data_IF_949583059157
#
_entry.id   IF_949583059157
#
_cell.length_a   1.000
_cell.length_b   1.000
_cell.length_c   1.000
_cell.angle_alpha   90.00
_cell.angle_beta   90.00
_cell.angle_gamma   90.00
#
_symmetry.space_group_name_H-M   'P 1'
#
loop_
_entity.id
_entity.type
_entity.pdbx_description
1 polymer ?
#
# COMPACT_ATOMS: atom_id res chain seq x y z
N UNK A 1 16.61 13.69 3.47
CA UNK A 1 17.55 12.74 2.83
C UNK A 1 18.83 12.27 2.09
N UNK A 2 19.96 11.67 2.36
CA UNK A 2 20.92 11.87 2.16
C UNK A 2 21.65 10.57 1.05
N UNK A 3 22.49 10.99 0.43
CA UNK A 3 22.62 9.66 -0.70
C UNK A 3 24.33 9.63 0.06
N UNK A 4 23.90 8.44 0.73
CA UNK A 4 25.63 8.18 1.98
C UNK A 4 25.66 6.37 1.61
N UNK A 5 24.34 6.16 0.96
CA UNK A 5 24.68 4.27 1.10
C UNK A 5 24.76 3.76 -0.65
N UNK A 6 25.51 2.75 -0.65
CA UNK A 6 25.20 2.22 -1.97
C UNK A 6 24.55 1.17 -2.02
N UNK A 7 24.86 0.33 -0.79
CA UNK A 7 23.57 -0.89 -0.46
C UNK A 7 22.60 -1.16 -0.32
N UNK A 8 21.71 -1.42 -1.50
CA UNK A 8 20.23 -1.71 -1.43
C UNK A 8 19.64 -2.49 -0.41
N UNK A 9 20.63 -3.03 0.65
CA UNK A 9 20.02 -4.25 1.39
C UNK A 9 19.82 -3.31 2.85
N UNK A 10 20.58 -2.51 3.08
CA UNK A 10 20.35 -1.67 4.17
C UNK A 10 19.48 -0.64 4.50
N UNK A 11 19.00 -0.74 5.23
CA UNK A 11 17.55 -0.82 5.96
C UNK A 11 17.39 1.04 5.93
N UNK A 12 18.44 1.59 5.63
CA UNK A 12 18.15 3.10 5.39
C UNK A 12 18.09 3.88 4.25
N UNK A 13 18.14 2.61 2.97
CA UNK A 13 17.66 3.15 1.70
C UNK A 13 16.32 2.39 1.62
N UNK A 14 15.71 1.77 2.35
CA UNK A 14 14.34 0.98 1.94
C UNK A 14 12.74 1.83 2.33
N UNK A 15 12.43 2.42 1.29
CA UNK A 15 11.05 3.57 1.23
C UNK A 15 10.02 2.24 0.89
N UNK A 16 9.00 2.53 1.43
CA UNK A 16 7.60 1.63 1.50
C UNK A 16 6.83 2.97 0.45
N UNK A 17 6.59 2.51 -0.79
CA UNK A 17 5.29 3.33 -1.57
C UNK A 17 3.75 2.80 -0.64
N UNK A 18 3.40 4.06 -0.43
CA UNK A 18 1.76 3.79 0.08
C UNK A 18 1.15 4.98 -0.91
N UNK A 19 0.13 3.72 -1.85
CA UNK A 19 -0.77 4.22 -2.78
C UNK A 19 -1.82 4.89 -2.05
N UNK A 20 -2.17 6.44 -2.83
CA UNK A 20 -3.58 7.10 -1.82
C UNK A 20 -4.20 7.00 -2.92
N UNK A 21 -5.60 7.00 -2.85
CA UNK A 21 -6.88 7.38 -4.17
C UNK A 21 -7.26 8.57 -3.58
N UNK A 22 -7.59 9.80 -4.45
CA UNK A 22 -8.75 11.28 -3.67
C UNK A 22 -10.16 10.35 -4.35
N UNK A 23 -10.80 11.31 -3.78
CA UNK A 23 -12.02 11.08 -4.09
C UNK A 23 -12.59 11.31 -5.12
N UNK A 24 -11.76 12.03 -5.86
CA UNK A 24 -11.77 12.61 -7.57
C UNK A 24 -11.32 11.41 -8.26
N UNK A 25 -10.86 10.11 -7.99
CA UNK A 25 -10.17 9.17 -8.92
C UNK A 25 -8.34 9.80 -8.63
N UNK A 26 -7.77 10.61 -8.47
CA UNK A 26 -6.52 11.04 -8.47
C UNK A 26 -6.19 10.17 -7.84
N UNK A 27 -4.60 9.44 -8.18
CA UNK A 27 -3.55 8.78 -7.44
C UNK A 27 -2.53 9.19 -7.42
N UNK A 28 -1.66 9.36 -6.10
CA UNK A 28 -0.96 10.12 -5.51
C UNK A 28 -0.17 8.71 -4.28
N UNK A 29 0.99 8.99 -4.08
CA UNK A 29 1.39 8.06 -3.31
C UNK A 29 2.50 8.92 -1.83
N UNK A 30 2.33 8.48 -0.67
CA UNK A 30 3.33 8.87 0.43
C UNK A 30 4.49 7.62 0.18
N UNK A 31 5.53 8.38 1.24
CA UNK A 31 6.64 7.53 0.77
C UNK A 31 7.01 7.31 2.32
N UNK A 32 7.06 5.91 2.68
CA UNK A 32 7.29 5.42 4.03
C UNK A 32 9.12 4.98 4.19
N UNK A 33 9.85 5.68 5.11
CA UNK A 33 10.98 5.43 5.21
C UNK A 33 10.58 4.25 6.12
N UNK A 34 11.39 2.94 6.09
CA UNK A 34 11.33 1.95 6.55
C UNK A 34 12.22 1.89 8.12
N UNK A 35 13.14 2.50 8.17
CA UNK A 35 14.37 2.48 9.05
C UNK A 35 13.42 3.38 10.32
N UNK A 36 12.77 4.55 10.00
CA UNK A 36 12.68 5.24 11.65
C UNK A 36 11.03 5.29 10.80
N UNK A 37 9.90 4.73 10.29
CA UNK A 37 8.69 4.84 9.75
C UNK A 37 8.00 6.07 10.22
N UNK A 38 8.69 7.06 9.09
CA UNK A 38 7.98 8.46 8.86
C UNK A 38 7.42 8.66 7.54
N UNK A 39 7.05 9.38 7.20
CA UNK A 39 7.14 9.86 5.91
C UNK A 39 7.60 10.70 5.18
N UNK A 40 8.03 10.95 4.39
CA UNK A 40 8.87 11.84 3.64
C UNK A 40 7.72 13.31 3.35
N UNK A 41 8.48 14.42 4.10
CA UNK A 41 8.17 15.85 3.69
C UNK A 41 9.42 16.59 3.99
N UNK A 42 8.67 17.82 3.35
CA UNK A 42 9.47 18.94 3.67
C UNK A 42 9.92 19.25 5.04
N UNK A 43 11.38 19.48 5.75
CA UNK A 43 11.78 19.39 7.16
C UNK A 43 10.49 20.77 7.73
N UNK A 44 10.63 21.62 7.75
CA UNK A 44 9.75 22.86 7.95
C UNK A 44 8.96 24.04 6.86
N UNK A 45 8.37 24.80 7.29
CA UNK A 45 7.88 25.95 6.22
C UNK A 45 8.35 26.64 5.58
N UNK A 46 9.73 26.88 6.00
CA UNK A 46 10.58 27.04 5.38
C UNK A 46 12.35 26.88 4.72
N UNK A 47 12.06 25.37 4.69
CA UNK A 47 13.03 24.79 4.38
C UNK A 47 11.76 23.47 3.19
N UNK A 48 13.34 23.35 1.99
CA UNK A 48 12.70 22.87 0.73
C UNK A 48 13.34 21.62 0.69
N UNK A 49 14.47 21.58 2.20
CA UNK A 49 14.79 19.93 1.98
C UNK A 49 13.88 18.96 2.32
N UNK A 50 14.12 17.24 1.87
CA UNK A 50 13.13 16.84 2.07
C UNK A 50 13.41 15.64 2.85
N UNK A 51 12.94 15.48 3.97
CA UNK A 51 13.07 14.67 5.44
C UNK A 51 12.29 13.42 5.64
N UNK A 52 11.98 11.92 5.88
CA UNK A 52 11.58 11.77 6.68
C UNK A 52 11.62 11.78 8.05
N UNK A 53 9.98 12.70 8.52
CA UNK A 53 9.85 13.26 9.53
C UNK A 53 8.39 13.53 9.90
N UNK A 54 7.62 12.98 9.02
CA UNK A 54 6.66 12.71 8.85
C UNK A 54 6.27 12.10 9.91
N UNK A 55 4.89 11.98 11.14
CA UNK A 55 4.74 10.72 11.67
C UNK A 55 3.26 9.80 10.85
N UNK A 56 2.63 10.47 10.26
CA UNK A 56 1.37 10.26 9.48
C UNK A 56 1.10 10.95 8.47
N UNK A 57 0.47 9.67 7.26
CA UNK A 57 0.70 10.78 5.94
C UNK A 57 -0.94 12.08 6.49
N UNK A 58 -0.14 12.73 5.57
CA UNK A 58 -0.58 14.45 5.53
C UNK A 58 -1.05 14.72 4.20
N UNK A 59 -2.42 14.92 3.87
CA UNK A 59 -3.45 14.85 2.75
C UNK A 59 -3.29 16.39 2.18
N UNK A 60 -3.32 17.56 3.09
CA UNK A 60 -3.69 18.69 3.36
C UNK A 60 -2.51 19.77 2.49
N UNK A 61 -2.63 19.34 1.18
CA UNK A 61 -1.82 20.00 0.32
C UNK A 61 -1.76 22.16 0.39
N UNK A 62 -1.97 22.15 1.26
CA UNK A 62 -2.07 23.79 1.93
C UNK A 62 -1.12 23.91 3.11
N UNK A 63 -0.75 22.79 3.36
CA UNK A 63 0.20 22.68 5.18
C UNK A 63 1.50 22.19 4.07
N UNK A 64 2.43 22.76 4.88
CA UNK A 64 4.28 22.36 4.43
C UNK A 64 4.31 20.95 4.68
N UNK A 65 4.17 20.44 5.68
CA UNK A 65 3.86 19.05 6.24
C UNK A 65 2.90 17.63 5.37
N UNK A 66 2.61 18.46 4.34
CA UNK A 66 2.04 18.23 3.18
C UNK A 66 2.54 16.53 2.79
N UNK A 67 2.60 15.27 2.74
CA UNK A 67 3.28 13.97 2.18
C UNK A 67 3.23 13.46 1.12
N UNK A 68 2.06 13.80 0.58
CA UNK A 68 1.52 13.12 -0.64
C UNK A 68 2.55 13.87 -2.16
N UNK A 69 2.93 12.75 -3.16
CA UNK A 69 3.76 12.95 -4.05
C UNK A 69 2.94 12.46 -5.33
N UNK A 70 2.85 13.23 -6.06
CA UNK A 70 2.78 12.47 -7.86
C UNK A 70 4.01 12.00 -8.47
N UNK A 71 3.57 10.20 -8.93
CA UNK A 71 5.04 9.92 -9.52
C UNK A 71 4.55 10.06 -11.14
N UNK A 72 5.70 10.67 -11.89
CA UNK A 72 5.65 10.74 -13.27
C UNK A 72 7.23 9.73 -13.36
N UNK A 73 6.42 8.64 -14.47
CA UNK A 73 7.20 7.55 -14.79
C UNK A 73 8.18 8.37 -16.24
N UNK A 74 9.59 8.23 -16.57
CA UNK A 74 10.12 8.24 -17.53
C UNK A 74 9.64 7.45 -18.27
N UNK A 75 9.43 7.97 -19.81
CA UNK A 75 9.18 6.80 -20.73
C UNK A 75 10.36 6.04 -21.30
N UNK A 76 11.30 6.34 -21.13
CA UNK A 76 13.35 5.89 -21.71
C UNK A 76 13.69 4.96 -20.96
N UNK A 77 13.56 4.75 -19.34
CA UNK A 77 14.55 4.03 -18.14
C UNK A 77 14.11 4.19 -17.25
N UNK A 78 12.80 3.74 -17.10
CA UNK A 78 12.01 3.54 -16.11
C UNK A 78 12.57 4.28 -14.46
N UNK A 79 12.98 5.35 -14.97
CA UNK A 79 13.31 6.69 -13.89
C UNK A 79 12.23 6.87 -13.01
N UNK A 80 11.98 7.85 -12.04
CA UNK A 80 10.30 8.27 -11.51
C UNK A 80 11.23 9.63 -11.18
N UNK A 81 9.95 10.22 -11.31
CA UNK A 81 10.06 11.41 -11.02
C UNK A 81 9.47 11.52 -9.83
N UNK A 82 9.29 12.44 -9.01
CA UNK A 82 8.53 12.60 -7.70
C UNK A 82 8.39 13.85 -7.31
N UNK A 83 7.01 14.28 -7.60
CA UNK A 83 6.64 15.57 -7.66
C UNK A 83 5.74 15.96 -6.03
N UNK A 84 6.10 16.32 -5.39
CA UNK A 84 5.60 16.90 -4.09
C UNK A 84 4.18 17.99 -4.62
N UNK A 85 2.87 17.68 -3.95
CA UNK A 85 2.13 18.38 -3.94
C UNK A 85 1.60 18.99 -3.22
N UNK A 86 1.85 21.17 -3.35
CA UNK A 86 1.65 22.02 -3.01
C UNK A 86 0.79 22.90 -3.29
N UNK A 87 -0.15 23.37 -2.92
CA UNK A 87 -1.38 23.75 -3.00
C UNK A 87 -1.49 25.24 -4.39
N UNK A 88 -0.04 25.13 -5.02
CA UNK A 88 -0.35 26.11 -6.21
C UNK A 88 1.02 25.82 -7.30
N UNK A 89 1.87 24.31 -6.77
CA UNK A 89 3.16 23.94 -8.05
C UNK A 89 3.04 22.73 -7.78
N UNK A 90 3.20 22.01 -8.50
CA UNK A 90 3.99 20.42 -8.88
C UNK A 90 5.67 20.93 -8.52
N UNK A 91 6.12 20.65 -7.31
CA UNK A 91 7.76 20.63 -7.41
C UNK A 91 8.18 19.09 -7.68
N UNK A 92 9.66 19.33 -8.16
CA UNK A 92 10.20 18.38 -8.52
C UNK A 92 11.20 18.04 -7.56
N UNK A 93 11.50 16.86 -7.15
CA UNK A 93 12.42 16.45 -6.35
C UNK A 93 13.51 16.01 -6.99
N UNK A 94 15.04 17.09 -6.80
CA UNK A 94 16.19 16.78 -7.10
C UNK A 94 17.05 16.80 -6.12
N UNK A 95 18.27 16.43 -6.52
CA UNK A 95 19.56 15.76 -5.17
C UNK A 95 20.06 17.54 -5.47
N UNK A 96 20.60 18.02 -4.38
CA UNK A 96 21.84 19.12 -4.41
C UNK A 96 22.63 18.72 -3.44
N UNK A 97 24.00 19.46 -3.51
CA UNK A 97 24.84 19.71 -2.45
C UNK A 97 24.54 20.52 -1.58
N UNK A 98 24.30 20.22 -0.30
CA UNK A 98 24.01 20.73 0.81
C UNK A 98 25.60 21.00 2.04
N UNK A 99 25.57 21.91 3.03
CA UNK A 99 26.31 21.36 3.52
C UNK A 99 26.45 20.58 4.84
N UNK A 100 25.32 19.43 4.90
CA UNK A 100 25.04 18.47 4.83
C UNK A 100 25.59 17.25 4.16
N UNK A 101 25.87 17.20 2.91
CA UNK A 101 26.20 16.31 1.75
C UNK A 101 24.95 16.62 0.88
N UNK A 102 25.11 15.33 0.36
CA UNK A 102 23.78 15.32 -0.91
C UNK A 102 22.73 15.12 -0.54
N UNK A 103 21.50 15.80 -0.79
CA UNK A 103 20.09 15.36 -0.19
C UNK A 103 19.48 16.00 -1.36
N UNK A 104 17.88 15.06 -0.86
CA UNK A 104 17.00 15.65 -1.62
C UNK A 104 16.38 16.63 -1.26
N UNK A 105 16.22 18.33 -2.29
CA UNK A 105 15.61 19.06 -2.10
C UNK A 105 14.14 19.43 -3.34
N UNK A 106 13.69 19.95 -2.89
CA UNK A 106 12.57 20.82 -3.81
C UNK A 106 12.43 21.84 -4.45
N UNK A 107 12.63 22.39 -5.35
CA UNK A 107 12.85 23.91 -6.63
C UNK A 107 11.84 23.95 -7.19
N UNK A 108 10.74 24.62 -7.04
CA UNK A 108 10.13 25.76 -7.88
C UNK A 108 9.93 25.97 -9.15
N UNK A 109 11.29 26.38 -9.58
CA UNK A 109 11.15 27.08 -10.58
C UNK A 109 12.36 26.51 -11.87
N UNK A 110 12.44 25.07 -11.79
CA UNK A 110 13.07 24.27 -12.72
C UNK A 110 12.43 23.15 -13.35
N UNK A 111 11.18 23.13 -13.72
CA UNK A 111 10.45 22.39 -14.28
C UNK A 111 11.07 21.46 -15.80
N UNK A 112 12.23 22.19 -16.53
CA UNK A 112 12.68 22.07 -17.52
C UNK A 112 13.95 21.74 -17.65
N UNK A 113 14.68 21.99 -16.63
CA UNK A 113 15.97 21.70 -16.21
C UNK A 113 16.58 21.05 -15.50
N UNK A 114 17.28 19.69 -15.71
CA UNK A 114 17.92 18.78 -15.18
C UNK A 114 17.09 18.34 -13.59
N UNK A 115 16.14 18.10 -13.60
CA UNK A 115 15.65 17.24 -12.50
C UNK A 115 16.29 15.88 -12.02
N UNK A 116 17.26 15.75 -11.62
CA UNK A 116 17.42 14.22 -11.45
C UNK A 116 16.87 13.32 -11.43
N UNK A 117 16.74 12.22 -11.90
CA UNK A 117 15.55 11.41 -12.20
C UNK A 117 16.16 10.31 -11.42
N UNK A 118 15.18 10.02 -9.85
CA UNK A 118 15.46 9.14 -9.14
C UNK A 118 15.12 7.57 -9.85
N UNK A 119 16.73 6.93 -9.62
CA UNK A 119 16.20 5.48 -10.37
C UNK A 119 15.76 4.53 -9.13
N UNK A 120 14.55 4.53 -9.00
CA UNK A 120 13.69 3.65 -7.96
C UNK A 120 14.10 1.93 -8.60
N UNK A 121 14.10 1.32 -7.82
CA UNK A 121 14.56 0.01 -7.48
C UNK A 121 13.26 -0.46 -6.75
N UNK A 122 12.63 -0.93 -7.38
CA UNK A 122 11.60 -1.62 -6.74
C UNK A 122 12.05 -2.98 -6.04
N UNK A 123 11.19 -3.76 -5.22
CA UNK A 123 11.94 -4.65 -3.99
C UNK A 123 10.92 -5.43 -3.84
N UNK A 124 10.63 -6.84 -4.27
CA UNK A 124 9.43 -7.66 -3.84
C UNK A 124 7.66 -7.33 -4.32
N UNK A 125 7.96 -6.90 -5.77
CA UNK A 125 6.77 -6.02 -5.88
C UNK A 125 5.63 -7.24 -6.81
N UNK A 126 6.10 -8.35 -7.46
CA UNK A 126 5.28 -8.81 -7.91
C UNK A 126 4.68 -10.75 -6.56
N UNK A 127 3.75 -11.05 -6.91
CA UNK A 127 3.66 -12.15 -6.01
C UNK A 127 4.80 -12.78 -6.10
N UNK A 128 4.79 -14.33 -5.35
CA UNK A 128 5.99 -15.45 -6.06
C UNK A 128 5.36 -15.65 -7.00
N UNK A 129 4.24 -16.35 -6.79
CA UNK A 129 3.53 -16.97 -8.08
C UNK A 129 2.45 -16.02 -8.79
N UNK A 130 2.73 -15.68 -10.14
CA UNK A 130 1.64 -15.05 -10.50
C UNK A 130 1.57 -14.90 -11.82
N UNK A 131 0.54 -14.65 -12.42
CA UNK A 131 0.06 -14.17 -13.98
C UNK A 131 0.10 -12.59 -14.79
N UNK A 132 0.53 -12.45 -15.98
CA UNK A 132 0.32 -11.28 -16.49
C UNK A 132 -1.06 -11.18 -18.02
N UNK A 133 -1.69 -10.36 -17.50
CA UNK A 133 -2.61 -10.36 -18.29
C UNK A 133 -1.95 -9.01 -19.30
N UNK A 134 -1.84 -9.23 -20.82
CA UNK A 134 -1.70 -8.17 -21.94
C UNK A 134 -3.29 -7.39 -21.96
N UNK A 135 -2.75 -6.38 -23.25
CA UNK A 135 -3.63 -5.42 -23.41
C UNK A 135 -4.83 -5.92 -24.52
N UNK A 136 -4.30 -7.23 -25.16
CA UNK A 136 -5.80 -7.71 -26.05
C UNK A 136 -6.37 -8.50 -24.97
N UNK A 137 -6.25 -8.46 -23.37
CA UNK A 137 -7.11 -9.05 -22.59
C UNK A 137 -6.89 -10.83 -22.28
N UNK A 138 -5.64 -11.30 -22.93
CA UNK A 138 -5.30 -12.81 -22.77
C UNK A 138 -4.13 -12.85 -21.65
N UNK A 139 -3.99 -13.90 -21.16
CA UNK A 139 -2.46 -13.96 -20.21
C UNK A 139 -1.48 -14.48 -21.17
N UNK A 140 -0.64 -14.21 -20.61
CA UNK A 140 0.84 -14.71 -21.37
C UNK A 140 0.86 -16.12 -20.62
N UNK A 141 0.87 -16.90 -22.13
CA UNK A 141 0.93 -18.79 -21.68
C UNK A 141 2.65 -19.33 -22.04
N UNK A 142 2.57 -20.40 -21.53
CA UNK A 142 4.11 -21.08 -22.44
C UNK A 142 2.99 -22.16 -23.37
N UNK A 143 3.65 -21.83 -24.60
CA UNK A 143 3.18 -22.07 -26.05
C UNK A 143 4.15 -22.56 -26.81
N UNK A 144 4.50 -23.82 -27.01
CA UNK A 144 5.05 -24.34 -28.23
C UNK A 144 5.01 -24.50 -29.22
N UNK A 145 5.37 -23.54 -30.38
CA UNK A 145 5.24 -23.60 -31.86
C UNK A 145 6.44 -24.30 -32.36
N UNK A 146 6.63 -25.23 -33.06
CA UNK A 146 7.37 -26.20 -33.65
C UNK A 146 8.43 -26.40 -32.37
N UNK A 147 10.08 -26.25 -32.60
CA UNK A 147 10.81 -26.74 -31.79
C UNK A 147 11.17 -25.56 -30.59
N UNK A 148 10.30 -24.60 -31.04
CA UNK A 148 10.51 -23.27 -29.62
C UNK A 148 9.37 -23.31 -28.42
N UNK A 149 9.82 -23.09 -27.52
CA UNK A 149 9.01 -22.52 -26.27
C UNK A 149 8.96 -21.49 -25.89
N UNK A 150 7.38 -20.82 -26.53
CA UNK A 150 7.44 -19.03 -26.69
C UNK A 150 6.50 -19.11 -25.35
N UNK A 151 6.53 -17.77 -25.34
CA UNK A 151 5.98 -17.21 -24.09
C UNK A 151 4.90 -15.99 -24.78
N UNK A 152 3.53 -16.62 -24.74
CA UNK A 152 2.33 -15.57 -25.66
C UNK A 152 0.78 -15.37 -25.18
N UNK A 153 0.84 -14.07 -25.06
CA UNK A 153 -0.67 -13.75 -24.83
C UNK A 153 -2.01 -14.65 -25.84
N UNK A 154 -2.33 -15.69 -25.79
CA UNK A 154 -3.20 -16.69 -26.06
C UNK A 154 -3.98 -16.95 -25.03
N UNK A 155 -3.88 -17.39 -23.71
CA UNK A 155 -4.94 -18.05 -23.40
C UNK A 155 -5.65 -16.76 -22.52
N UNK A 156 -7.00 -17.63 -22.74
CA UNK A 156 -8.43 -16.77 -21.46
C UNK A 156 -8.17 -17.52 -20.26
N UNK A 157 -7.30 -18.51 -20.09
CA UNK A 157 -8.03 -19.33 -18.65
C UNK A 157 -6.74 -18.96 -17.32
N UNK A 158 -7.16 -17.93 -16.28
CA UNK A 158 -5.87 -17.83 -15.39
C UNK A 158 -5.60 -19.58 -14.56
N UNK A 159 -7.07 -20.50 -14.49
CA UNK A 159 -6.52 -21.67 -14.15
C UNK A 159 -5.78 -22.63 -14.44
N UNK A 160 -5.27 -22.22 -15.70
CA UNK A 160 -4.09 -23.25 -16.79
C UNK A 160 -2.93 -23.23 -16.01
N UNK A 161 -2.24 -24.49 -15.90
CA UNK A 161 -0.56 -24.34 -14.94
C UNK A 161 0.41 -23.72 -16.54
N UNK A 162 -0.39 -23.53 -17.80
CA UNK A 162 0.56 -22.79 -18.76
C UNK A 162 0.51 -20.84 -18.33
N UNK A 163 0.02 -20.63 -18.15
CA UNK A 163 0.04 -18.64 -17.87
C UNK A 163 0.44 -18.71 -15.86
N UNK A 164 1.28 -19.72 -15.62
CA UNK A 164 1.67 -19.56 -14.39
C UNK A 164 3.11 -18.93 -14.38
N UNK A 165 3.67 -18.49 -13.28
CA UNK A 165 4.87 -17.86 -13.44
C UNK A 165 5.80 -17.72 -11.93
N UNK A 166 6.59 -17.76 -12.03
CA UNK A 166 7.33 -17.96 -10.18
C UNK A 166 8.49 -16.59 -10.30
N UNK A 167 8.46 -15.90 -9.63
CA UNK A 167 9.04 -14.77 -9.59
C UNK A 167 10.43 -14.96 -8.59
N UNK A 168 12.00 -14.66 -9.01
CA UNK A 168 13.27 -15.18 -8.03
C UNK A 168 13.99 -13.57 -8.33
N UNK A 169 13.65 -12.96 -6.99
CA UNK A 169 14.34 -11.53 -6.63
C UNK A 169 15.69 -11.84 -6.24
N UNK A 170 16.66 -10.68 -6.78
CA UNK A 170 17.92 -10.87 -6.26
C UNK A 170 17.77 -9.37 -5.55
N UNK A 171 17.96 -9.74 -4.59
CA UNK A 171 18.11 -8.60 -3.50
C UNK A 171 18.98 -7.56 -3.58
N UNK A 172 20.25 -7.54 -4.55
CA UNK A 172 21.42 -6.46 -4.53
C UNK A 172 21.36 -5.83 -5.37
N UNK A 173 20.25 -5.75 -6.53
CA UNK A 173 19.62 -4.52 -7.44
C UNK A 173 18.05 -4.31 -8.04
N UNK A 174 17.19 -5.36 -7.15
CA UNK A 174 15.99 -5.73 -7.43
C UNK A 174 15.53 -5.99 -9.07
N UNK A 175 16.61 -6.80 -9.52
CA UNK A 175 16.47 -7.40 -10.95
C UNK A 175 15.89 -8.63 -10.24
N UNK A 176 15.04 -9.22 -11.23
CA UNK A 176 14.22 -10.79 -11.10
C UNK A 176 14.74 -11.60 -12.12
N UNK A 177 14.63 -12.67 -11.65
CA UNK A 177 14.47 -14.08 -12.76
C UNK A 177 13.11 -14.85 -12.85
N UNK A 178 12.54 -15.12 -13.71
CA UNK A 178 11.11 -15.52 -13.74
C UNK A 178 11.71 -17.15 -14.43
N UNK A 179 10.45 -18.13 -13.81
CA UNK A 179 10.29 -19.35 -14.55
C UNK A 179 9.05 -19.38 -14.67
N UNK A 180 9.29 -19.57 -16.08
CA UNK A 180 7.63 -20.16 -16.35
C UNK A 180 7.30 -21.66 -15.55
N UNK A 181 6.33 -21.89 -15.13
CA UNK A 181 5.78 -22.83 -14.42
C UNK A 181 5.31 -24.15 -15.19
N UNK A 182 4.71 -23.56 -16.53
CA UNK A 182 3.94 -24.58 -17.49
C UNK A 182 5.32 -25.10 -18.49
N UNK A 183 6.22 -25.15 -18.00
CA UNK A 183 7.36 -25.54 -19.05
C UNK A 183 8.55 -25.87 -17.88
N UNK A 184 8.62 -25.20 -16.63
CA UNK A 184 9.29 -25.80 -15.82
C UNK A 184 10.90 -25.11 -15.92
N UNK A 185 10.91 -24.17 -16.97
CA UNK A 185 12.57 -23.63 -17.23
C UNK A 185 12.04 -21.79 -17.50
N UNK A 186 13.36 -21.38 -17.15
CA UNK A 186 13.25 -19.91 -17.19
C UNK A 186 12.92 -19.27 -18.47
N UNK A 187 12.50 -17.80 -17.92
CA UNK A 187 12.67 -16.88 -19.15
C UNK A 187 13.71 -16.41 -19.58
N UNK A 188 14.06 -16.56 -20.77
CA UNK A 188 15.35 -16.16 -21.01
C UNK A 188 14.80 -15.79 -23.11
N UNK A 189 15.43 -13.98 -22.94
CA UNK A 189 15.67 -13.20 -24.05
C UNK A 189 16.59 -14.23 -25.54
N UNK A 190 16.02 -14.62 -25.95
CA UNK A 190 16.32 -15.02 -27.61
C UNK A 190 16.00 -14.68 -28.59
N UNK A 191 16.69 -14.56 -30.19
CA UNK A 191 16.36 -14.34 -31.34
C UNK A 191 15.97 -15.25 -32.38
N UNK A 192 15.45 -16.39 -32.41
CA UNK A 192 15.38 -17.87 -33.04
C UNK A 192 15.12 -17.20 -34.05
N UNK A 193 14.71 -16.65 -34.71
CA UNK A 193 13.78 -16.56 -36.30
C UNK A 193 13.92 -14.66 -36.72
N UNK A 194 14.69 -14.14 -36.52
CA UNK A 194 14.91 -12.74 -36.10
C UNK A 194 13.76 -12.00 -35.57
N UNK A 195 12.85 -12.58 -34.71
CA UNK A 195 12.01 -11.75 -34.02
C UNK A 195 12.76 -12.17 -32.68
N UNK A 196 12.75 -10.74 -31.81
CA UNK A 196 13.42 -10.65 -30.45
C UNK A 196 12.23 -11.16 -29.53
N UNK A 197 12.35 -12.33 -28.74
CA UNK A 197 11.00 -12.73 -27.57
C UNK A 197 11.71 -13.52 -26.57
N UNK A 198 11.27 -13.58 -25.54
CA UNK A 198 11.18 -14.14 -24.03
C UNK A 198 10.72 -15.35 -24.38
N UNK A 199 11.58 -16.70 -24.55
CA UNK A 199 11.50 -17.91 -24.47
C UNK A 199 11.42 -18.57 -23.13
N UNK A 200 10.50 -19.94 -22.35
CA UNK A 200 10.72 -20.07 -21.63
C UNK A 200 11.49 -21.68 -21.99
N UNK A 201 12.66 -21.58 -22.50
CA UNK A 201 13.33 -22.54 -22.17
C UNK A 201 14.64 -23.00 -21.53
N UNK A 202 15.23 -21.92 -20.78
CA UNK A 202 16.44 -22.25 -20.03
C UNK A 202 16.09 -22.93 -18.96
N UNK A 203 17.23 -24.40 -19.42
CA UNK A 203 16.41 -25.05 -17.78
C UNK A 203 17.22 -24.73 -16.73
N UNK A 204 18.16 -23.97 -16.63
CA UNK A 204 19.12 -23.15 -15.55
C UNK A 204 19.43 -22.00 -15.38
N UNK A 205 19.03 -21.57 -14.28
CA UNK A 205 19.05 -19.67 -13.84
C UNK A 205 20.60 -19.50 -13.92
N UNK A 206 21.23 -18.56 -14.44
CA UNK A 206 22.83 -18.18 -15.08
C UNK A 206 22.41 -16.10 -14.65
N UNK A 207 22.54 -16.21 -13.21
CA UNK A 207 22.75 -14.75 -12.77
C UNK A 207 23.88 -13.67 -13.78
N UNK A 208 24.48 -13.97 -14.27
CA UNK A 208 25.41 -13.48 -15.21
C UNK A 208 24.64 -13.19 -16.36
N UNK A 209 24.01 -13.78 -16.70
CA UNK A 209 23.17 -13.57 -18.20
C UNK A 209 22.10 -12.75 -18.35
N UNK A 210 22.59 -11.49 -18.56
CA UNK A 210 21.43 -10.15 -18.84
C UNK A 210 20.20 -10.39 -19.63
N UNK A 211 20.36 -11.57 -20.29
CA UNK A 211 18.99 -11.77 -20.87
C UNK A 211 17.98 -12.47 -20.01
N UNK A 212 18.22 -13.27 -19.02
CA UNK A 212 17.58 -13.93 -18.25
C UNK A 212 16.92 -12.98 -16.97
N UNK A 213 17.64 -11.58 -17.20
CA UNK A 213 17.35 -10.60 -16.20
C UNK A 213 15.99 -9.17 -16.52
N UNK A 214 15.37 -9.64 -15.63
CA UNK A 214 14.17 -8.50 -15.74
C UNK A 214 13.91 -7.08 -14.27
N UNK A 215 13.76 -6.07 -15.09
CA UNK A 215 13.59 -5.08 -13.82
C UNK A 215 12.26 -4.83 -13.95
N UNK A 216 11.25 -5.17 -12.87
CA UNK A 216 9.91 -4.88 -12.71
C UNK A 216 10.17 -3.03 -12.57
N UNK A 217 8.94 -2.41 -13.04
CA UNK A 217 8.35 -1.12 -12.73
C UNK A 217 7.00 -1.46 -12.49
N UNK A 218 6.57 -0.58 -11.40
CA UNK A 218 5.78 -0.55 -11.16
C UNK A 218 4.95 0.59 -11.52
N UNK A 219 3.59 0.78 -12.69
CA UNK A 219 3.04 1.51 -13.41
C UNK A 219 1.96 1.95 -12.12
N UNK A 220 1.05 1.18 -11.54
CA UNK A 220 0.18 1.50 -10.76
C UNK A 220 -0.18 -0.19 -9.74
N UNK A 221 -1.66 0.35 -9.09
CA UNK A 221 -1.58 -0.99 -7.84
C UNK A 221 -1.82 -2.21 -8.34
N UNK A 222 -1.83 -2.36 -10.10
CA UNK A 222 -2.49 -3.67 -10.56
C UNK A 222 -1.37 -4.07 -11.62
N UNK A 223 -0.74 -2.77 -11.98
CA UNK A 223 -0.09 -2.97 -13.49
C UNK A 223 1.38 -2.90 -13.30
N UNK A 224 2.00 -3.84 -13.79
CA UNK A 224 3.69 -3.47 -14.13
C UNK A 224 4.00 -3.29 -15.26
N UNK A 225 5.41 -2.48 -15.52
CA UNK A 225 6.03 -2.56 -16.74
C UNK A 225 7.63 -3.58 -16.60
N UNK A 226 8.21 -4.33 -17.62
CA UNK A 226 9.23 -5.02 -17.40
C UNK A 226 10.19 -4.52 -18.16
N UNK A 227 11.44 -4.48 -17.61
CA UNK A 227 12.55 -4.31 -19.21
C UNK A 227 13.88 -5.45 -18.73
N UNK A 228 13.87 -5.79 -19.92
CA UNK A 228 14.68 -6.55 -20.62
C UNK A 228 16.03 -6.11 -20.26
N UNK A 229 16.65 -6.94 -19.04
CA UNK A 229 18.35 -6.11 -19.02
C UNK A 229 19.36 -6.29 -19.83
N UNK A 230 18.93 -7.24 -20.87
CA UNK A 230 19.55 -7.81 -22.02
C UNK A 230 19.74 -6.98 -23.22
N UNK A 231 18.48 -6.39 -23.22
CA UNK A 231 17.94 -4.98 -24.68
C UNK A 231 18.28 -3.75 -24.01
N UNK A 232 17.80 -3.49 -22.54
CA UNK A 232 17.43 -2.47 -21.99
C UNK A 232 16.40 -1.80 -22.53
N UNK A 233 15.02 -3.01 -23.05
CA UNK A 233 13.99 -2.49 -23.51
C UNK A 233 12.69 -2.92 -23.01
N UNK A 234 11.88 -2.51 -22.58
CA UNK A 234 10.12 -2.56 -21.91
C UNK A 234 9.66 -4.09 -22.61
N UNK A 235 9.45 -4.87 -22.36
CA UNK A 235 8.55 -6.32 -22.82
C UNK A 235 7.44 -5.70 -23.15
N UNK A 236 6.82 -5.86 -24.50
CA UNK A 236 5.35 -6.55 -24.97
C UNK A 236 4.64 -7.01 -25.17
N UNK A 237 3.68 -7.07 -25.83
CA UNK A 237 2.95 -7.65 -26.93
C UNK A 237 3.49 -7.52 -27.98
N UNK A 238 3.76 -8.15 -28.64
CA UNK A 238 4.65 -8.00 -30.20
C UNK A 238 3.29 -9.20 -31.01
N UNK A 239 2.76 -8.66 -31.80
CA UNK A 239 1.38 -9.14 -32.66
C UNK A 239 2.62 -9.33 -33.87
N UNK A 240 2.15 -10.37 -34.72
CA UNK A 240 2.90 -10.99 -35.87
C UNK A 240 1.86 -10.96 -36.96
N UNK A 241 2.17 -11.06 -38.27
CA UNK A 241 1.65 -11.03 -39.63
C UNK A 241 0.61 -12.97 -39.39
N UNK A 242 0.90 -13.27 -38.66
CA UNK A 242 0.25 -14.71 -38.51
C UNK A 242 -0.45 -14.89 -37.51
N UNK A 243 -1.03 -13.87 -36.63
CA UNK A 243 -1.53 -13.47 -35.67
C UNK A 243 -1.01 -14.30 -33.95
N UNK A 244 0.48 -14.57 -34.37
CA UNK A 244 0.70 -15.02 -32.95
C UNK A 244 1.08 -14.02 -31.99
N UNK A 245 0.96 -13.39 -30.39
CA UNK A 245 1.21 -12.43 -30.06
C UNK A 245 2.19 -12.91 -28.81
N UNK A 246 2.93 -12.71 -28.90
CA UNK A 246 4.55 -13.27 -28.65
C UNK A 246 5.02 -11.65 -27.09
N UNK A 247 5.77 -12.28 -26.15
CA UNK A 247 6.31 -11.35 -25.36
C UNK A 247 7.36 -10.78 -25.77
N UNK A 248 7.70 -9.90 -26.15
CA UNK A 248 9.16 -9.07 -26.82
C UNK A 248 9.68 -8.49 -26.03
N UNK A 249 11.03 -8.35 -25.60
CA UNK A 249 11.72 -6.57 -25.34
C UNK A 249 11.90 -5.89 -26.20
N UNK A 250 11.46 -5.40 -27.00
CA UNK A 250 11.88 -4.29 -28.16
C UNK A 250 10.79 -2.88 -28.03
N UNK A 251 10.26 -2.83 -26.67
CA UNK A 251 9.60 -1.50 -26.71
C UNK A 251 10.44 -0.75 -25.74
N UNK A 252 10.73 0.57 -27.02
CA UNK A 252 12.00 1.66 -26.10
C UNK A 252 11.23 2.75 -25.37
N UNK A 253 9.95 2.85 -25.03
CA UNK A 253 9.20 3.48 -23.88
C UNK A 253 7.83 2.85 -23.40
N UNK A 254 7.66 2.85 -22.78
CA UNK A 254 6.01 2.92 -22.34
C UNK A 254 5.00 3.08 -22.98
N UNK A 255 4.16 2.51 -23.61
CA UNK A 255 2.83 1.75 -23.97
C UNK A 255 1.99 0.78 -23.80
N UNK A 256 0.68 1.20 -24.20
CA UNK A 256 -0.07 0.01 -23.54
C UNK A 256 -0.05 -1.23 -23.55
N UNK A 257 0.80 -1.79 -24.87
CA UNK A 257 1.52 -3.23 -24.73
C UNK A 257 2.18 -3.61 -24.19
N UNK A 258 3.04 -2.64 -23.18
CA UNK A 258 4.09 -2.69 -22.35
C UNK A 258 3.27 -3.12 -20.88
N UNK A 259 2.09 -2.31 -20.69
CA UNK A 259 1.14 -2.77 -19.62
C UNK A 259 0.46 -3.83 -19.07
N UNK A 260 1.33 -4.65 -18.41
CA UNK A 260 0.58 -6.13 -17.91
C UNK A 260 0.30 -5.79 -16.26
N UNK A 261 -1.14 -6.63 -16.51
CA UNK A 261 -1.94 -6.35 -15.36
C UNK A 261 -1.41 -7.75 -14.66
N UNK A 262 -0.73 -7.37 -13.21
CA UNK A 262 -0.81 -8.99 -12.50
C UNK A 262 -1.83 -9.28 -11.71
N UNK A 263 -1.83 -10.86 -12.03
CA UNK A 263 -2.79 -11.50 -11.03
C UNK A 263 -2.07 -12.57 -10.32
N UNK A 264 -2.81 -12.86 -9.19
CA UNK A 264 -2.21 -14.03 -8.10
C UNK A 264 -3.02 -15.10 -8.60
N UNK A 265 -2.28 -16.50 -8.80
CA UNK A 265 -2.93 -17.44 -9.30
C UNK A 265 -3.76 -18.44 -8.28
N UNK A 266 -3.47 -17.82 -6.88
CA UNK A 266 -4.74 -18.18 -6.00
C UNK A 266 -6.01 -18.11 -5.67
N UNK A 267 -7.16 -19.90 -5.88
CA UNK A 267 -7.84 -20.00 -5.82
C UNK A 267 -8.48 -19.95 -4.34
N UNK A 268 -8.15 -20.26 -3.48
CA UNK A 268 -8.41 -20.02 -1.99
C UNK A 268 -6.89 -19.89 -1.07
N UNK A 269 -7.17 -18.41 -0.07
CA UNK A 269 -6.45 -18.00 0.90
C UNK A 269 -7.04 -18.48 1.97
N UNK A 270 -6.14 -18.59 3.07
CA UNK A 270 -6.38 -18.55 4.22
C UNK A 270 -5.37 -17.88 5.31
N UNK A 271 -5.62 -17.12 6.24
CA UNK A 271 -4.48 -16.57 6.63
C UNK A 271 -5.00 -16.94 8.45
N UNK A 272 -4.10 -16.38 9.10
CA UNK A 272 -4.19 -17.00 10.64
C UNK A 272 -2.89 -17.07 11.19
N UNK A 273 -2.95 -17.56 12.78
CA UNK A 273 -1.94 -17.12 13.86
C UNK A 273 -0.83 -15.49 13.56
N UNK A 274 -2.55 -14.72 13.65
CA UNK A 274 -1.78 -13.28 13.57
C UNK A 274 -1.22 -13.01 14.59
N UNK A 275 0.08 -12.31 14.79
CA UNK A 275 0.74 -11.80 16.25
C UNK A 275 0.80 -10.42 15.68
N UNK A 276 -0.04 -9.16 16.56
CA UNK A 276 0.18 -8.11 16.34
C UNK A 276 1.34 -7.25 17.06
N UNK A 277 2.43 -6.48 16.70
CA UNK A 277 3.45 -5.86 17.20
C UNK A 277 2.91 -4.81 18.22
N UNK A 278 2.34 -5.03 20.13
CA UNK A 278 1.56 -4.01 20.50
C UNK A 278 2.72 -2.88 21.72
N UNK A 279 3.89 -3.20 20.85
CA UNK A 279 4.97 -2.48 20.92
C UNK A 279 5.50 -1.36 20.38
N UNK A 280 4.98 -1.56 19.58
CA UNK A 280 4.85 -0.26 18.40
C UNK A 280 4.20 0.49 17.84
N UNK A 281 3.04 0.59 18.64
CA UNK A 281 1.90 0.94 18.72
C UNK A 281 2.16 3.03 18.36
N UNK A 282 1.46 3.56 17.45
CA UNK A 282 1.61 4.86 16.99
C UNK A 282 0.09 5.23 17.22
N UNK A 283 -0.25 5.94 18.02
CA UNK A 283 -1.23 6.82 17.93
C UNK A 283 -1.41 8.00 17.39
N UNK A 284 -2.67 8.01 16.13
CA UNK A 284 -2.39 9.63 15.58
C UNK A 284 -3.76 10.19 15.18
N UNK A 285 -3.60 11.68 14.67
CA UNK A 285 -4.72 11.91 14.70
C UNK A 285 -5.85 12.13 15.56
N UNK A 286 -5.17 12.51 17.77
CA UNK A 286 -6.25 12.18 17.97
C UNK A 286 -7.00 13.64 18.01
N UNK A 287 -8.41 13.38 18.24
CA UNK A 287 -9.14 14.81 18.00
C UNK A 287 -10.20 14.54 18.93
N UNK A 288 -10.17 15.44 19.66
CA UNK A 288 -11.21 15.46 20.73
C UNK A 288 -13.15 16.03 20.57
N UNK A 289 -13.98 14.53 21.00
CA UNK A 289 -14.96 15.08 20.15
C UNK A 289 -16.08 14.95 21.21
N UNK A 290 -16.65 16.03 21.07
CA UNK A 290 -17.95 16.20 21.59
C UNK A 290 -19.13 15.18 21.53
N UNK A 291 -19.55 14.42 22.01
CA UNK A 291 -20.22 13.62 21.03
C UNK A 291 -21.70 13.40 21.74
N UNK A 292 -21.97 14.18 22.98
CA UNK A 292 -23.68 14.46 23.15
C UNK A 292 -23.48 15.48 24.30
N UNK A 293 -24.44 16.35 24.26
CA UNK A 293 -24.78 17.17 25.34
C UNK A 293 -26.15 17.04 26.22
N UNK A 294 -26.52 17.06 26.73
CA UNK A 294 -27.58 17.15 27.59
C UNK A 294 -28.13 17.85 28.93
N UNK A 295 -29.57 18.61 28.87
CA UNK A 295 -29.57 19.17 29.89
C UNK A 295 -30.47 19.01 30.89
N UNK A 296 -30.12 19.00 32.09
CA UNK A 296 -31.70 18.88 33.37
C UNK A 296 -31.80 20.22 33.76
N UNK A 297 -33.04 20.32 34.42
CA UNK A 297 -33.09 21.82 34.88
C UNK A 297 -34.25 21.31 36.21
N UNK A 298 -33.66 22.20 37.68
CA UNK A 298 -35.12 21.79 38.13
C UNK A 298 -35.30 23.07 38.70
N UNK A 299 -36.55 23.18 38.74
CA UNK A 299 -37.15 24.73 38.67
C UNK A 299 -38.45 24.44 40.34
N UNK A 300 -37.88 23.40 40.92
CA UNK A 300 -38.89 23.02 42.66
C UNK A 300 -37.99 23.37 43.81
N UNK A 301 -38.28 23.22 44.59
CA UNK A 301 -38.01 23.70 45.84
C UNK A 301 -36.70 22.34 46.73
N UNK A 302 -37.07 21.29 45.89
CA UNK A 302 -36.29 19.50 46.49
C UNK A 302 -35.20 19.60 45.66
N UNK A 303 -34.34 18.60 45.62
CA UNK A 303 -33.38 18.18 44.83
C UNK A 303 -34.22 16.98 43.74
N UNK A 304 -34.20 17.13 42.77
CA UNK A 304 -34.73 16.09 42.05
C UNK A 304 -33.64 14.97 41.56
N UNK A 305 -33.92 13.76 41.20
CA UNK A 305 -32.96 12.67 40.33
C UNK A 305 -33.66 12.30 39.08
N UNK A 306 -32.73 11.99 38.04
CA UNK A 306 -33.54 11.88 36.50
C UNK A 306 -32.48 11.17 36.15
N UNK A 307 -33.11 10.87 34.89
CA UNK A 307 -32.40 9.82 34.00
C UNK A 307 -32.01 10.37 32.92
N UNK A 308 -30.58 10.26 32.16
CA UNK A 308 -30.20 11.18 31.11
C UNK A 308 -29.83 9.99 30.24
N UNK A 309 -30.43 10.40 29.21
CA UNK A 309 -29.93 9.31 27.95
C UNK A 309 -28.93 10.42 27.14
N UNK A 310 -27.47 9.99 27.45
CA UNK A 310 -26.52 10.34 27.26
C UNK A 310 -25.55 9.73 26.08
N UNK A 311 -26.07 9.45 24.74
CA UNK A 311 -25.09 8.49 24.26
C UNK A 311 -25.57 9.09 22.36
N UNK A 312 -24.40 8.38 21.72
CA UNK A 312 -24.18 8.67 20.35
C UNK A 312 -23.72 8.23 19.75
N UNK A 313 -24.47 7.31 18.58
CA UNK A 313 -23.31 6.53 17.70
C UNK A 313 -22.46 6.90 16.93
N UNK A 314 -21.18 6.21 16.63
CA UNK A 314 -20.16 6.45 16.08
C UNK A 314 -19.94 5.36 15.01
N UNK A 315 -18.72 5.80 14.31
CA UNK A 315 -18.42 5.02 13.35
C UNK A 315 -17.14 4.11 13.74
N UNK A 316 -16.45 3.08 13.75
CA UNK A 316 -15.44 2.80 13.81
C UNK A 316 -14.75 2.55 12.38
N UNK A 317 -13.53 2.16 12.08
CA UNK A 317 -13.12 1.71 10.91
C UNK A 317 -12.03 0.53 10.87
N UNK A 318 -11.64 0.06 10.14
CA UNK A 318 -10.78 -0.61 10.30
C UNK A 318 -9.86 -1.79 8.98
N UNK A 319 -9.00 -1.52 8.60
CA UNK A 319 -8.83 -2.64 7.24
C UNK A 319 -6.95 -3.06 8.12
N UNK A 320 -6.58 -4.28 7.18
CA UNK A 320 -5.89 -5.34 6.92
C UNK A 320 -4.84 -5.16 5.61
N UNK A 321 -4.26 -4.85 5.62
CA UNK A 321 -3.45 -4.51 4.38
C UNK A 321 -2.23 -5.00 4.71
N UNK A 322 -1.09 -5.65 3.21
CA UNK A 322 -0.06 -6.53 3.72
C UNK A 322 1.12 -5.44 2.86
N UNK A 323 2.69 -6.16 2.13
CA UNK A 323 3.59 -5.24 1.51
C UNK A 323 2.98 -5.13 0.33
N UNK A 324 2.17 -6.30 -0.26
CA UNK A 324 2.03 -6.31 -1.69
C UNK A 324 1.03 -5.29 -2.22
N UNK A 325 1.79 -4.63 -2.86
CA UNK A 325 0.94 -3.48 -3.65
C UNK A 325 0.09 -3.66 -4.63
N UNK A 326 -0.12 -4.77 -4.73
CA UNK A 326 -1.55 -5.01 -5.39
C UNK A 326 -2.56 -5.76 -5.10
N UNK A 327 -3.39 -5.41 -5.29
CA UNK A 327 -5.33 -5.93 -4.77
C UNK A 327 -5.14 -6.71 -5.43
N UNK A 328 -5.25 -8.02 -5.01
CA UNK A 328 -5.63 -9.22 -6.15
C UNK A 328 -6.94 -9.71 -6.08
N UNK A 329 -8.01 -9.05 -5.68
CA UNK A 329 -9.19 -9.74 -5.41
C UNK A 329 -9.79 -11.21 -4.83
N UNK A 330 -8.78 -11.14 -4.51
CA UNK A 330 -8.98 -12.92 -3.92
C UNK A 330 -9.80 -13.07 -2.48
N UNK A 331 -10.93 -13.16 -2.47
CA UNK A 331 -11.29 -13.46 -1.07
C UNK A 331 -11.07 -14.81 -0.55
N UNK A 332 -10.04 -14.24 1.38
CA UNK A 332 -9.56 -15.43 2.21
C UNK A 332 -10.56 -15.39 2.95
N UNK A 333 -10.50 -17.10 4.13
CA UNK A 333 -10.68 -17.08 5.28
C UNK A 333 -9.47 -16.56 5.90
N UNK A 334 -9.47 -14.95 6.85
CA UNK A 334 -9.03 -14.80 7.61
C UNK A 334 -9.35 -15.03 9.23
N UNK A 335 -8.31 -15.64 10.28
CA UNK A 335 -8.81 -16.02 11.17
C UNK A 335 -7.91 -14.82 12.33
N UNK A 336 -8.30 -14.14 12.78
CA UNK A 336 -7.55 -12.92 13.35
C UNK A 336 -8.65 -12.02 14.68
N UNK A 337 -7.96 -11.50 15.85
CA UNK A 337 -8.52 -10.39 16.41
C UNK A 337 -8.46 -9.34 16.03
N UNK A 338 -9.28 -8.35 16.92
CA UNK A 338 -8.82 -6.66 15.97
C UNK A 338 -8.61 -5.93 17.00
N UNK A 339 -7.74 -5.13 16.80
CA UNK A 339 -7.41 -4.13 17.82
C UNK A 339 -8.17 -2.93 17.92
N UNK A 340 -7.98 -2.48 19.53
CA UNK A 340 -8.53 -1.44 19.20
C UNK A 340 -7.83 -0.57 20.29
N UNK A 341 -8.29 0.53 21.21
CA UNK A 341 -7.63 1.82 21.51
C UNK A 341 -8.68 1.32 23.17
N UNK A 342 -8.04 1.42 24.04
CA UNK A 342 -8.47 0.65 25.38
C UNK A 342 -8.03 1.84 26.41
N UNK A 343 -8.57 2.07 27.49
CA UNK A 343 -8.00 2.68 28.52
C UNK A 343 -6.77 2.74 29.40
N UNK A 344 -6.66 1.42 29.26
CA UNK A 344 -4.85 0.80 29.20
C UNK A 344 -3.48 0.48 28.17
N UNK A 345 -4.27 1.14 26.72
CA UNK A 345 -3.33 0.77 25.85
C UNK A 345 -4.06 -0.05 24.51
N UNK A 346 -3.36 -0.53 23.39
CA UNK A 346 -4.44 -1.13 22.71
C UNK A 346 -4.50 -2.44 23.12
N UNK A 347 -5.70 -2.87 23.17
CA UNK A 347 -6.14 -4.36 23.45
C UNK A 347 -6.81 -5.05 21.99
N UNK A 348 -6.73 -6.47 21.74
CA UNK A 348 -6.39 -7.29 20.70
C UNK A 348 -7.71 -8.06 21.30
N UNK A 349 -9.21 -8.52 20.48
CA UNK A 349 -10.09 -8.95 20.89
C UNK A 349 -9.68 -10.33 20.11
N UNK A 350 -10.32 -11.03 20.74
CA UNK A 350 -10.92 -13.07 20.38
C UNK A 350 -10.79 -12.97 19.12
N UNK A 351 -10.17 -14.61 18.39
CA UNK A 351 -9.56 -14.24 16.99
C UNK A 351 -11.22 -14.62 16.66
N UNK A 352 -11.63 -14.09 15.22
CA UNK A 352 -12.63 -14.75 14.79
C UNK A 352 -12.38 -15.11 12.96
N UNK A 353 -12.86 -15.87 12.40
CA UNK A 353 -12.78 -16.50 11.17
C UNK A 353 -13.60 -15.62 10.30
N UNK A 354 -13.84 -14.94 9.69
CA UNK A 354 -14.22 -13.76 8.50
C UNK A 354 -13.34 -13.82 7.09
N UNK A 355 -14.62 -13.94 6.27
CA UNK A 355 -14.47 -13.79 4.50
C UNK A 355 -13.90 -12.64 4.37
N UNK A 356 -12.31 -11.99 4.10
CA UNK A 356 -11.78 -10.73 3.71
C UNK A 356 -10.88 -10.63 2.07
N UNK A 357 -10.99 -9.61 1.80
CA UNK A 357 -9.47 -9.30 0.87
C UNK A 357 -8.83 -8.65 1.70
N UNK A 358 -7.37 -8.70 1.24
CA UNK A 358 -6.10 -7.77 1.80
C UNK A 358 -6.64 -6.31 1.44
N UNK A 359 -6.74 -4.73 2.21
CA UNK A 359 -6.86 -3.81 2.07
C UNK A 359 -8.61 -3.26 2.02
N UNK A 360 -9.28 -4.44 2.28
CA UNK A 360 -10.59 -3.69 2.24
C UNK A 360 -11.05 -3.55 3.77
N UNK A 361 -11.66 -2.41 3.58
CA UNK A 361 -12.37 -1.66 4.83
C UNK A 361 -13.43 -1.98 5.39
N UNK A 362 -13.55 -1.98 6.85
CA UNK A 362 -14.32 -2.44 7.27
C UNK A 362 -14.96 -1.29 8.31
N UNK A 363 -15.95 -0.95 8.61
CA UNK A 363 -16.81 0.22 9.29
C UNK A 363 -18.01 -1.07 10.37
N UNK A 364 -17.99 -0.33 11.54
CA UNK A 364 -19.37 -1.33 12.23
C UNK A 364 -19.01 0.36 12.94
N UNK A 365 -20.74 0.34 13.69
CA UNK A 365 -21.14 1.05 14.41
C UNK A 365 -21.24 0.46 16.14
N UNK A 366 -21.11 1.81 16.70
CA UNK A 366 -20.49 2.09 18.51
C UNK A 366 -21.49 3.02 19.16
N UNK A 367 -21.81 2.35 20.21
CA UNK A 367 -22.88 3.55 20.63
C UNK A 367 -21.58 4.50 21.74
N UNK A 368 -21.33 5.07 22.30
CA UNK A 368 -20.68 6.10 22.86
C UNK A 368 -21.72 6.65 24.12
N UNK A 369 -21.64 6.04 24.88
CA UNK A 369 -22.21 6.38 26.55
C UNK A 369 -23.52 5.65 26.73
N UNK A 370 -24.29 6.21 27.47
CA UNK A 370 -25.63 5.40 27.99
C UNK A 370 -26.65 6.57 28.56
N UNK A 371 -27.36 5.64 29.03
CA UNK A 371 -28.12 5.84 30.58
C UNK A 371 -27.27 6.82 31.63
N UNK A 372 -27.44 7.61 32.16
CA UNK A 372 -26.44 8.47 33.13
C UNK A 372 -27.94 9.00 34.04
N UNK A 373 -27.80 8.71 35.52
CA UNK A 373 -28.36 9.25 36.49
C UNK A 373 -27.94 10.20 37.48
N UNK A 374 -28.56 11.44 37.55
CA UNK A 374 -28.17 12.68 38.25
C UNK A 374 -29.28 13.39 38.75
N UNK A 375 -28.67 13.87 39.97
CA UNK A 375 -29.38 14.81 40.95
C UNK A 375 -29.22 16.08 40.68
N UNK A 376 -30.18 16.72 40.43
CA UNK A 376 -30.46 18.30 39.91
C UNK A 376 -30.69 18.86 41.05
N UNK A 377 -29.97 19.79 42.05
CA UNK A 377 -30.22 20.59 43.42
C UNK A 377 -31.30 21.67 42.79
N UNK A 378 -32.33 22.43 43.83
CA UNK A 378 -33.32 23.48 43.20
C UNK A 378 -32.59 24.42 43.02
N UNK A 379 -33.12 24.92 42.02
CA UNK A 379 -32.86 26.50 41.32
C UNK A 379 -31.73 26.51 40.41
N UNK A 380 -31.21 24.95 39.94
CA UNK A 380 -30.26 24.91 38.86
C UNK A 380 -30.08 24.07 38.14
N UNK A 381 -29.82 24.88 36.77
CA UNK A 381 -29.53 24.29 35.37
C UNK A 381 -28.21 22.94 35.73
N UNK A 382 -28.36 21.76 34.89
CA UNK A 382 -27.33 20.91 35.06
C UNK A 382 -27.07 20.71 33.38
N UNK A 383 -26.10 20.79 32.81
CA UNK A 383 -25.58 20.69 31.25
C UNK A 383 -24.64 19.16 31.65
N UNK A 384 -24.75 18.30 31.19
CA UNK A 384 -23.90 17.46 31.00
C UNK A 384 -23.23 17.00 29.41
N UNK A 385 -22.11 16.78 29.73
CA UNK A 385 -21.65 16.71 28.11
C UNK A 385 -21.09 15.28 28.32
N UNK A 386 -21.12 14.59 27.08
CA UNK A 386 -19.89 13.61 26.98
C UNK A 386 -18.90 13.26 25.95
N UNK A 387 -17.76 13.63 26.55
CA UNK A 387 -16.41 13.47 25.55
C UNK A 387 -16.10 12.05 25.23
N UNK A 388 -15.02 12.21 24.44
CA UNK A 388 -14.27 11.21 23.91
C UNK A 388 -13.48 11.47 22.67
N UNK A 389 -12.80 10.66 22.59
CA UNK A 389 -11.27 10.56 21.55
C UNK A 389 -11.55 10.17 20.52
N UNK A 390 -11.92 10.57 19.48
CA UNK A 390 -11.38 9.44 18.35
C UNK A 390 -9.83 10.09 17.99
N UNK A 391 -9.00 8.49 17.62
CA UNK A 391 -7.92 8.44 17.11
C UNK A 391 -7.85 7.21 15.77
N UNK A 392 -6.49 7.92 15.29
CA UNK A 392 -6.72 6.41 13.81
C UNK A 392 -5.61 6.08 14.88
N UNK A 393 -4.92 4.90 14.54
CA UNK A 393 -3.60 3.85 15.11
C UNK A 393 -3.39 2.94 14.41
N UNK A 394 -2.30 2.42 13.52
CA UNK A 394 -1.71 1.49 12.68
C UNK A 394 -0.59 0.68 13.92
N UNK A 395 -0.97 -0.71 13.81
CA UNK A 395 0.03 -1.73 13.81
C UNK A 395 1.04 -2.80 12.88
N UNK A 396 1.49 -3.43 12.93
CA UNK A 396 2.71 -4.37 12.15
C UNK A 396 1.87 -5.72 12.92
N UNK A 397 2.05 -6.30 12.33
CA UNK A 397 2.10 -7.73 12.36
C UNK A 397 2.55 -9.11 11.62
N UNK A 398 2.86 -10.37 12.09
CA UNK A 398 2.92 -10.93 11.41
C UNK A 398 1.82 -12.13 11.21
N UNK A 399 1.89 -12.84 10.62
CA UNK A 399 0.81 -13.90 10.05
C UNK A 399 1.52 -15.39 9.42
N UNK A 400 0.68 -16.24 9.53
CA UNK A 400 0.74 -17.43 8.51
C UNK A 400 0.02 -17.42 7.33
N UNK A 401 0.01 -17.42 5.62
CA UNK A 401 -0.51 -17.89 4.60
C UNK A 401 -0.48 -18.69 4.27
N UNK A 402 -2.10 -19.58 4.07
CA UNK A 402 -2.04 -20.83 3.21
C UNK A 402 -3.04 -20.59 2.05
N UNK A 403 -2.22 -20.74 1.04
CA UNK A 403 -2.84 -20.55 -0.58
C UNK A 403 -3.17 -22.32 -1.23
N UNK A 404 -4.28 -22.31 -1.42
CA UNK A 404 -4.40 -23.32 -2.99
C UNK A 404 -3.90 -22.65 -3.92
N UNK A 405 -3.33 -22.94 -4.60
CA UNK A 405 -3.35 -22.87 -5.99
C UNK A 405 -4.13 -23.09 -7.24
N UNK A 406 -4.43 -22.67 -8.25
CA UNK A 406 -5.56 -23.19 -9.49
C UNK A 406 -4.93 -24.44 -10.17
N UNK A 407 -4.01 -25.31 -9.43
CA UNK A 407 -3.41 -26.69 -9.70
C UNK A 407 -4.08 -27.56 -8.73
N UNK A 408 -4.27 -26.92 -7.58
CA UNK A 408 -4.76 -27.77 -6.27
C UNK A 408 -3.24 -27.96 -5.59
N UNK A 409 -2.47 -27.21 -5.64
CA UNK A 409 -1.26 -27.10 -4.90
C UNK A 409 -1.22 -26.48 -3.57
N UNK A 410 -0.85 -26.51 -2.45
CA UNK A 410 -1.27 -25.46 -0.91
C UNK A 410 0.38 -25.25 -1.02
N UNK A 411 0.30 -24.05 -0.90
CA UNK A 411 1.48 -22.91 -0.23
C UNK A 411 1.07 -22.54 1.16
N UNK A 412 2.35 -22.81 1.79
CA UNK A 412 2.28 -22.61 3.00
C UNK A 412 3.25 -21.41 3.63
N UNK A 413 3.51 -20.00 3.87
CA UNK A 413 4.38 -19.06 4.08
C UNK A 413 3.95 -18.35 5.52
N UNK A 414 4.95 -18.30 6.22
CA UNK A 414 4.81 -16.85 7.73
C UNK A 414 5.43 -15.71 6.78
N UNK A 415 4.56 -14.53 7.24
CA UNK A 415 4.58 -13.54 6.49
C UNK A 415 5.13 -12.36 7.71
N UNK A 416 5.50 -11.34 8.01
CA UNK A 416 5.53 -10.37 8.16
C UNK A 416 5.56 -9.15 8.24
N UNK A 417 4.73 -8.89 7.28
CA UNK A 417 4.76 -7.66 6.15
C UNK A 417 3.05 -6.93 6.28
N UNK A 418 2.57 -8.07 7.52
CA UNK A 418 0.99 -7.48 7.96
C UNK A 418 1.11 -5.67 8.38
N UNK A 419 0.03 -5.12 8.03
CA UNK A 419 -0.40 -3.48 8.77
C UNK A 419 -1.66 -3.52 8.79
N UNK A 420 -1.97 -3.62 10.00
CA UNK A 420 -3.55 -2.88 10.70
C UNK A 420 -3.80 -1.37 10.58
N UNK A 421 -4.62 -1.04 10.45
CA UNK A 421 -4.83 0.16 10.58
C UNK A 421 -6.34 0.45 11.35
N UNK A 422 -6.82 1.48 12.18
CA UNK A 422 -7.85 1.70 12.95
C UNK A 422 -8.15 2.50 13.31
N UNK A 423 -9.31 3.11 13.30
CA UNK A 423 -10.04 4.32 14.07
C UNK A 423 -10.88 3.99 14.88
N UNK A 424 -10.75 4.35 16.45
CA UNK A 424 -11.90 3.82 16.93
C UNK A 424 -12.17 5.41 18.09
N UNK A 425 -13.04 4.96 18.75
CA UNK A 425 -12.90 6.39 20.14
C UNK A 425 -13.03 5.59 21.52
N UNK A 426 -12.20 6.27 22.43
CA UNK A 426 -11.13 6.30 23.76
C UNK A 426 -11.74 7.24 24.42
N UNK A 427 -10.97 7.64 26.06
CA UNK A 427 -11.01 8.37 26.64
C UNK A 427 -12.49 8.78 27.14
N UNK A 428 -13.48 7.84 26.88
CA UNK A 428 -14.91 8.45 27.04
C UNK A 428 -14.73 8.96 28.47
N UNK A 429 -15.61 10.36 28.74
CA UNK A 429 -15.80 10.86 30.24
C UNK A 429 -17.06 11.67 29.83
N UNK A 430 -17.69 11.72 31.12
CA UNK A 430 -18.93 12.59 31.41
C UNK A 430 -18.25 14.21 32.21
N UNK A 431 -18.49 15.14 31.84
CA UNK A 431 -18.28 16.41 32.65
C UNK A 431 -19.79 17.02 32.61
N UNK A 432 -19.55 18.02 34.21
CA UNK A 432 -20.95 18.12 34.61
C UNK A 432 -20.67 19.93 34.74
N UNK A 433 -21.63 20.92 34.23
CA UNK A 433 -21.80 22.51 34.48
C UNK A 433 -22.65 22.59 34.98
N UNK A 434 -22.78 22.80 36.15
CA UNK A 434 -23.81 23.79 37.10
C UNK A 434 -23.86 25.38 36.91
N UNK A 435 -25.30 25.68 36.25
CA UNK A 435 -25.65 27.25 35.72
C UNK A 435 -26.80 27.43 37.06
N UNK A 436 -27.04 28.26 37.57
CA UNK A 436 -28.25 29.14 38.65
C UNK A 436 -29.35 29.36 37.57
N UNK A 437 -30.40 28.77 38.16
CA UNK A 437 -31.65 29.72 37.29
C UNK A 437 -31.44 31.08 37.92
N UNK A 438 -32.14 31.83 37.21
CA UNK A 438 -32.23 32.98 37.72
C UNK A 438 -34.19 33.09 37.55
N UNK A 439 -34.79 33.09 38.92
CA UNK A 439 -35.97 32.85 39.11
C UNK A 439 -37.03 34.21 38.62
#
# INVERSE_FOLDING_TARGET
MKFIYDDLTNPFVKHQVVNEETDNGERYVHINCCFNQKFWRRQDSSSWLIVAGGRYPDRDRSRWSCTLFDRVYSDQDASVRLHLLQPSKLLAIYETKTAQGDCLFVQADKLNEAAHELQAVFLDLLPEIFALLGDNGNYLAASTLGINDYLQFDSTDIGSSAVRHQVMYRQDDGTMAVKSLGFGAFWERRSPSAIQTILGDASDYDPSQKNMLFRPLQVDIETVALICLGTNFFCRREETETGHHFFSPVASMLEEATLLKVRETVIQRKVHSVEYDLKNIEIYDAAPLLAATVVASNKTTTAQTTELNLSRKVKNSRSWSNSLSYTTGIKGSFTMGVPSIGESGVEVSDSKTSTKEWGESEEDETTLGGNYSVTVKPGVKLTVLLRATQGKFSLKFSYVQEDVLSTGEQVKATKDDGVFTGVNYFNIQTENHVTPITM
#
